data_IF_228183426730
#
_entry.id   IF_228183426730
#
_cell.length_a   1.000
_cell.length_b   1.000
_cell.length_c   1.000
_cell.angle_alpha   90.00
_cell.angle_beta   90.00
_cell.angle_gamma   90.00
#
_symmetry.space_group_name_H-M   'P 1'
#
loop_
_entity.id
_entity.type
_entity.pdbx_description
1 polymer ?
#
# COMPACT_ATOMS: atom_id res chain seq x y z
N UNK A 1 23.80 18.05 56.83
CA UNK A 1 23.94 19.51 56.45
C UNK A 1 23.47 19.31 55.10
N UNK A 2 24.28 18.43 53.95
CA UNK A 2 24.07 18.49 52.52
C UNK A 2 22.79 18.13 52.15
N UNK A 3 22.85 16.79 52.97
CA UNK A 3 21.81 15.53 52.90
C UNK A 3 20.08 16.33 53.55
N UNK A 4 19.97 17.13 54.26
CA UNK A 4 18.97 17.67 54.81
C UNK A 4 18.35 19.16 53.56
N UNK A 5 19.44 20.09 53.49
CA UNK A 5 19.05 20.92 51.70
C UNK A 5 18.68 20.31 50.73
N UNK A 6 19.13 18.87 50.52
CA UNK A 6 19.00 18.12 48.95
C UNK A 6 17.15 17.06 49.55
N UNK A 7 16.85 17.26 50.95
CA UNK A 7 15.56 16.31 51.27
C UNK A 7 14.67 17.49 50.89
N UNK A 8 14.75 18.88 51.38
CA UNK A 8 14.26 20.08 51.68
C UNK A 8 13.86 20.69 49.80
N UNK A 9 14.82 20.94 49.16
CA UNK A 9 14.64 20.84 48.24
C UNK A 9 13.40 19.96 47.35
N UNK A 10 13.78 18.82 47.50
CA UNK A 10 12.94 17.80 47.10
C UNK A 10 11.70 17.74 47.32
N UNK A 11 11.38 18.14 48.46
CA UNK A 11 10.57 18.50 49.25
C UNK A 11 9.35 19.75 48.61
N UNK A 12 10.40 20.71 48.64
CA UNK A 12 9.77 21.98 47.69
C UNK A 12 9.29 21.55 46.70
N UNK A 13 10.03 21.28 46.03
CA UNK A 13 9.84 20.44 44.31
C UNK A 13 8.51 19.99 44.48
N UNK A 14 8.31 19.01 45.28
CA UNK A 14 7.16 18.06 45.12
C UNK A 14 5.84 18.48 45.30
N UNK A 15 5.58 20.00 46.15
CA UNK A 15 4.50 21.27 46.61
C UNK A 15 4.66 21.85 45.76
N UNK A 16 5.46 22.41 44.68
CA UNK A 16 5.15 23.72 43.78
C UNK A 16 4.11 22.41 42.43
N UNK A 17 2.95 23.20 41.88
CA UNK A 17 2.18 22.46 40.98
C UNK A 17 3.30 22.59 39.50
N UNK A 18 4.24 22.89 39.47
CA UNK A 18 5.84 22.79 38.15
C UNK A 18 6.38 21.24 38.23
N UNK A 19 6.31 21.82 39.63
CA UNK A 19 7.31 20.25 39.90
C UNK A 19 6.23 19.05 39.58
N UNK A 20 5.38 18.96 40.47
CA UNK A 20 4.66 17.76 39.82
C UNK A 20 4.19 17.39 38.21
N UNK A 21 3.75 18.63 37.73
CA UNK A 21 3.56 18.90 36.37
C UNK A 21 4.75 18.07 35.73
N UNK A 22 5.96 18.86 36.11
CA UNK A 22 7.44 17.93 35.35
C UNK A 22 7.71 16.61 35.45
N UNK A 23 7.14 16.12 36.83
CA UNK A 23 7.50 14.62 37.43
C UNK A 23 6.56 13.78 36.09
N UNK A 24 5.14 14.32 36.13
CA UNK A 24 3.98 13.75 34.97
C UNK A 24 4.55 13.92 33.87
N UNK A 25 5.59 15.08 32.89
CA UNK A 25 5.86 14.96 31.84
C UNK A 25 7.33 14.07 31.45
N UNK A 26 7.73 13.71 33.08
CA UNK A 26 9.43 13.05 32.66
C UNK A 26 8.25 11.96 32.19
N UNK A 27 7.36 11.34 33.30
CA UNK A 27 6.70 9.45 33.47
C UNK A 27 6.36 9.59 32.21
N UNK A 28 5.48 10.79 31.61
CA UNK A 28 5.17 10.66 30.10
C UNK A 28 5.91 10.01 28.83
N UNK A 29 7.02 10.69 28.76
CA UNK A 29 8.25 10.99 27.89
C UNK A 29 9.02 9.41 28.49
N UNK A 30 9.14 8.83 29.47
CA UNK A 30 9.58 7.31 29.55
C UNK A 30 8.64 6.43 28.98
N UNK A 31 7.31 6.66 29.33
CA UNK A 31 6.58 5.77 28.65
C UNK A 31 6.32 6.10 27.20
N UNK A 32 6.36 6.86 26.87
CA UNK A 32 6.23 6.97 25.21
C UNK A 32 7.79 6.44 24.66
N UNK A 33 8.75 6.75 25.50
CA UNK A 33 10.13 6.24 25.02
C UNK A 33 9.93 4.79 24.37
N UNK A 34 9.53 3.82 26.00
CA UNK A 34 9.37 2.65 25.94
C UNK A 34 8.44 2.24 25.23
N UNK A 35 7.63 2.71 25.22
CA UNK A 35 6.70 2.17 23.92
C UNK A 35 7.10 2.30 22.56
N UNK A 36 7.73 3.62 22.09
CA UNK A 36 8.94 3.27 20.51
C UNK A 36 9.67 2.51 20.76
N UNK A 37 10.20 2.23 21.65
CA UNK A 37 11.49 0.83 21.69
C UNK A 37 10.73 -0.66 21.49
N UNK A 38 9.89 -0.81 22.07
CA UNK A 38 8.76 -1.97 22.09
C UNK A 38 8.41 -2.48 20.70
N UNK A 39 7.99 -1.30 19.89
CA UNK A 39 7.25 -0.88 18.89
C UNK A 39 7.94 -1.12 17.47
N UNK A 40 9.21 -0.07 17.75
CA UNK A 40 10.14 0.20 16.77
C UNK A 40 11.76 -0.45 16.75
N UNK A 41 11.50 -1.24 17.53
CA UNK A 41 13.09 -2.10 18.09
C UNK A 41 12.56 -3.57 18.60
N UNK A 42 11.85 -3.78 19.38
CA UNK A 42 11.38 -5.14 20.05
C UNK A 42 10.67 -6.25 19.20
N UNK A 43 9.59 -5.42 19.01
CA UNK A 43 8.40 -6.39 17.76
C UNK A 43 8.73 -6.62 16.56
N UNK A 44 9.72 -5.44 15.87
CA UNK A 44 10.19 -6.54 14.54
C UNK A 44 11.00 -7.22 14.55
N UNK A 45 11.73 -7.30 15.75
CA UNK A 45 13.23 -8.21 16.04
C UNK A 45 12.58 -9.51 16.21
N UNK A 46 11.26 -9.79 17.02
CA UNK A 46 10.75 -10.93 17.65
C UNK A 46 9.95 -11.71 16.43
N UNK A 47 9.45 -10.41 15.73
CA UNK A 47 8.46 -11.02 14.34
C UNK A 47 9.52 -11.04 13.88
N UNK A 48 10.46 -10.95 13.11
CA UNK A 48 11.81 -10.84 12.15
C UNK A 48 12.17 -12.44 12.47
N UNK A 49 12.43 -12.45 14.24
CA UNK A 49 13.17 -14.16 13.94
C UNK A 49 12.00 -15.32 14.27
N UNK A 50 10.86 -15.16 14.83
CA UNK A 50 9.52 -15.86 14.44
C UNK A 50 9.70 -16.60 12.95
N UNK A 51 9.60 -15.53 12.16
CA UNK A 51 9.54 -15.69 10.36
C UNK A 51 10.70 -16.84 9.92
N UNK A 52 11.82 -16.40 10.43
CA UNK A 52 12.83 -16.99 10.05
C UNK A 52 12.95 -18.56 11.10
N UNK A 53 13.00 -18.41 12.25
CA UNK A 53 12.31 -19.95 12.93
C UNK A 53 11.39 -20.94 12.11
N UNK A 54 10.10 -20.93 11.62
CA UNK A 54 9.45 -21.33 10.42
C UNK A 54 10.25 -21.58 9.24
N UNK A 55 11.24 -20.76 9.07
CA UNK A 55 12.08 -21.26 7.65
C UNK A 55 12.36 -20.13 6.40
N UNK A 56 10.76 -19.44 6.66
CA UNK A 56 10.53 -18.17 6.00
C UNK A 56 12.29 -17.08 5.90
N UNK A 57 12.02 -16.94 4.53
CA UNK A 57 13.64 -15.86 4.36
C UNK A 57 13.63 -14.49 3.78
N UNK A 58 13.57 -13.76 4.32
CA UNK A 58 13.67 -12.53 4.17
C UNK A 58 14.88 -11.29 4.54
N UNK A 59 14.10 -10.30 4.01
CA UNK A 59 15.29 -8.95 4.43
C UNK A 59 15.11 -8.30 5.70
N UNK A 60 16.40 -7.74 6.32
CA UNK A 60 16.75 -7.34 7.29
C UNK A 60 15.82 -6.01 7.73
N UNK A 61 15.34 -6.09 8.74
CA UNK A 61 14.23 -4.74 9.41
C UNK A 61 15.79 -3.31 9.41
N UNK A 62 15.29 -2.51 8.70
CA UNK A 62 15.83 -1.27 9.21
C UNK A 62 14.54 -0.56 9.85
N UNK A 63 15.64 0.14 10.62
CA UNK A 63 14.40 1.01 11.53
C UNK A 63 13.75 2.03 10.99
N UNK A 64 12.15 2.16 11.26
CA UNK A 64 11.79 3.42 10.86
C UNK A 64 10.76 3.28 9.46
N UNK A 65 11.76 2.81 8.51
CA UNK A 65 11.33 2.51 7.06
C UNK A 65 11.03 1.16 6.35
N UNK A 66 12.11 0.29 7.13
CA UNK A 66 11.73 -1.18 6.66
C UNK A 66 12.59 -0.99 5.01
N UNK A 67 11.97 -1.70 4.00
CA UNK A 67 12.20 -1.43 2.84
C UNK A 67 11.94 -0.61 1.75
N UNK A 68 10.85 0.29 2.82
CA UNK A 68 10.41 1.19 1.72
C UNK A 68 11.55 2.05 0.43
N UNK A 69 13.31 2.47 1.39
CA UNK A 69 13.35 3.17 0.29
C UNK A 69 13.49 2.57 -0.43
N UNK A 70 14.56 1.16 -0.39
CA UNK A 70 14.76 0.06 -1.21
C UNK A 70 14.24 -0.11 -2.40
N UNK A 71 12.62 -0.42 -1.85
CA UNK A 71 11.39 -0.77 -3.14
C UNK A 71 11.31 0.48 -4.07
N UNK A 72 11.63 2.00 -3.09
CA UNK A 72 11.49 2.88 -4.28
C UNK A 72 12.45 3.47 -5.37
N UNK A 73 13.75 2.74 -4.67
CA UNK A 73 14.94 2.97 -5.79
C UNK A 73 14.65 1.80 -6.86
N UNK A 74 13.97 0.39 -6.10
CA UNK A 74 13.99 -0.62 -7.84
C UNK A 74 12.99 -0.23 -8.39
N UNK A 75 11.74 0.30 -8.05
CA UNK A 75 10.96 1.06 -8.99
C UNK A 75 11.70 2.06 -10.09
N UNK A 76 12.50 3.07 -9.48
CA UNK A 76 13.06 3.87 -10.03
C UNK A 76 13.75 3.16 -10.85
N UNK A 77 14.67 2.54 -10.75
CA UNK A 77 15.53 1.86 -11.94
C UNK A 77 14.54 0.98 -12.77
N UNK A 78 13.84 0.15 -12.33
CA UNK A 78 12.78 0.05 -13.38
C UNK A 78 12.30 0.68 -14.04
N UNK A 79 11.61 1.87 -13.67
CA UNK A 79 11.15 3.13 -14.67
C UNK A 79 11.97 3.08 -15.62
N UNK A 80 13.51 3.51 -15.35
CA UNK A 80 14.08 4.14 -16.13
C UNK A 80 14.90 3.74 -17.48
N UNK A 81 14.43 2.42 -17.64
CA UNK A 81 14.69 0.54 -18.74
C UNK A 81 13.40 0.86 -19.31
N UNK A 82 13.49 1.09 -20.74
CA UNK A 82 12.24 0.64 -21.45
C UNK A 82 11.98 -0.90 -21.33
N UNK A 83 10.89 -1.28 -21.87
CA UNK A 83 10.43 -2.86 -21.95
C UNK A 83 10.87 -3.68 -23.09
N UNK A 84 11.47 -4.64 -23.36
CA UNK A 84 11.69 -5.36 -24.28
C UNK A 84 10.59 -5.14 -25.61
N UNK A 85 10.33 -4.97 -26.65
CA UNK A 85 9.52 -4.97 -27.33
C UNK A 85 8.80 -6.52 -27.35
N UNK A 86 7.34 -6.60 -27.37
CA UNK A 86 6.75 -7.62 -27.80
C UNK A 86 6.41 -8.81 -26.54
N UNK A 87 7.40 -8.29 -25.19
CA UNK A 87 7.61 -8.73 -23.68
C UNK A 87 6.19 -8.64 -23.16
N UNK A 88 5.03 -9.30 -22.47
CA UNK A 88 4.22 -9.41 -21.48
C UNK A 88 4.49 -9.28 -20.24
N UNK A 89 5.55 -10.08 -19.88
CA UNK A 89 6.47 -10.04 -18.63
C UNK A 89 6.47 -8.41 -18.23
N UNK A 90 5.29 -8.12 -17.31
CA UNK A 90 5.28 -6.45 -17.05
C UNK A 90 6.28 -7.10 -15.68
N UNK A 91 6.23 -7.78 -14.59
CA UNK A 91 6.52 -8.09 -13.19
C UNK A 91 7.70 -7.40 -12.89
N UNK A 92 8.80 -7.34 -13.33
CA UNK A 92 9.88 -6.98 -12.89
C UNK A 92 9.95 -5.44 -13.50
N UNK A 93 9.15 -4.76 -13.82
CA UNK A 93 8.96 -3.36 -14.17
C UNK A 93 8.20 -2.83 -12.89
N UNK A 94 7.00 -3.69 -12.86
CA UNK A 94 6.03 -2.94 -11.85
C UNK A 94 6.19 -3.40 -10.53
N UNK A 95 7.01 -4.36 -10.12
CA UNK A 95 7.15 -5.26 -8.45
C UNK A 95 8.67 -5.27 -8.80
N UNK A 96 9.51 -4.43 -9.38
CA UNK A 96 11.25 -5.35 -9.34
C UNK A 96 11.45 -5.99 -7.51
N UNK A 97 11.50 -5.63 -6.91
CA UNK A 97 11.41 -5.97 -5.39
C UNK A 97 10.95 -7.32 -5.26
N UNK A 98 9.56 -7.60 -5.91
CA UNK A 98 8.98 -8.91 -5.66
C UNK A 98 10.08 -9.32 -6.33
N UNK A 99 9.91 -9.80 -7.84
CA UNK A 99 10.35 -10.33 -8.84
C UNK A 99 12.11 -10.79 -8.26
N UNK A 100 12.41 -9.94 -7.52
CA UNK A 100 14.25 -10.02 -6.98
C UNK A 100 13.77 -11.32 -5.68
N UNK A 101 12.69 -11.01 -5.09
CA UNK A 101 12.85 -11.91 -4.07
C UNK A 101 12.36 -13.49 -4.13
N UNK A 102 11.27 -12.74 -5.30
CA UNK A 102 11.03 -14.77 -5.86
C UNK A 102 12.03 -14.99 -6.77
N UNK A 103 13.18 -14.64 -7.28
CA UNK A 103 14.16 -15.38 -8.09
C UNK A 103 15.16 -15.43 -7.03
N UNK A 104 15.74 -14.57 -5.77
CA UNK A 104 16.30 -15.73 -5.36
C UNK A 104 15.66 -16.49 -3.78
N UNK A 105 14.34 -16.49 -3.66
CA UNK A 105 13.90 -17.44 -2.88
C UNK A 105 12.77 -18.81 -3.30
N UNK A 106 12.57 -18.31 -4.52
CA UNK A 106 11.67 -18.87 -5.02
C UNK A 106 11.88 -19.74 -6.52
N UNK A 107 11.15 -21.21 -6.40
CA UNK A 107 11.37 -21.34 -8.28
C UNK A 107 9.74 -20.88 -8.70
N UNK A 108 9.68 -20.00 -9.93
CA UNK A 108 8.54 -19.96 -10.43
C UNK A 108 8.05 -21.20 -10.97
N UNK A 109 6.67 -21.15 -10.42
CA UNK A 109 5.50 -22.11 -11.14
C UNK A 109 4.70 -20.64 -12.28
N UNK A 110 4.97 -21.41 -13.62
CA UNK A 110 3.90 -20.66 -14.20
C UNK A 110 3.53 -18.52 -14.57
N UNK A 111 3.77 -17.90 -15.44
CA UNK A 111 4.05 -16.74 -15.67
C UNK A 111 2.32 -16.30 -16.12
N UNK A 112 1.48 -17.42 -16.02
CA UNK A 112 0.01 -16.57 -16.58
C UNK A 112 -0.77 -16.24 -14.98
N UNK A 113 -0.33 -16.59 -13.78
CA UNK A 113 -1.34 -16.39 -12.43
C UNK A 113 -1.25 -15.22 -11.81
N UNK A 114 -0.18 -14.08 -12.15
CA UNK A 114 0.70 -13.29 -11.90
C UNK A 114 0.16 -11.80 -11.93
N UNK A 115 -1.40 -11.89 -12.32
CA UNK A 115 -1.67 -10.72 -12.91
C UNK A 115 -2.16 -9.73 -12.10
N UNK A 116 -3.23 -10.47 -11.09
CA UNK A 116 -4.00 -9.68 -10.17
C UNK A 116 -3.71 -9.99 -8.78
N UNK A 117 -3.11 -10.43 -8.06
CA UNK A 117 -3.03 -10.15 -6.87
C UNK A 117 -1.65 -10.03 -5.69
N UNK A 118 -1.09 -8.88 -4.95
CA UNK A 118 -0.47 -9.09 -4.23
C UNK A 118 -1.20 -9.43 -2.57
N UNK A 119 -1.23 -10.25 -2.09
CA UNK A 119 -2.24 -10.62 -1.03
C UNK A 119 -0.50 -10.21 -0.02
N UNK A 120 -0.57 -9.39 0.82
CA UNK A 120 -0.29 -9.14 1.92
C UNK A 120 -1.13 -9.43 2.82
N UNK A 121 -0.68 -10.43 3.87
CA UNK A 121 -1.55 -10.74 4.95
C UNK A 121 -0.83 -10.29 5.93
N UNK A 122 -0.93 -9.40 7.34
CA UNK A 122 -0.44 -9.05 8.25
C UNK A 122 -0.65 -9.67 9.40
N UNK A 123 0.44 -10.40 9.27
CA UNK A 123 1.13 -11.11 10.24
C UNK A 123 0.57 -11.25 11.63
N UNK A 124 0.88 -9.91 12.41
CA UNK A 124 0.46 -9.62 13.68
C UNK A 124 -1.44 -9.80 13.98
N UNK A 125 -1.65 -9.88 13.23
CA UNK A 125 -3.21 -10.78 13.33
C UNK A 125 -3.76 -11.85 13.53
N UNK A 126 -2.91 -13.17 12.04
CA UNK A 126 -2.85 -14.49 11.92
C UNK A 126 -2.13 -15.01 12.77
N UNK A 127 -2.53 -16.44 13.21
CA UNK A 127 -2.14 -17.41 13.64
C UNK A 127 -1.78 -18.59 12.24
N UNK A 128 -0.99 -17.93 11.78
CA UNK A 128 -0.46 -18.80 10.66
C UNK A 128 -0.21 -20.31 10.91
N UNK A 129 -0.29 -21.04 11.05
CA UNK A 129 0.07 -22.56 11.64
C UNK A 129 0.85 -22.69 10.01
N UNK A 130 2.04 -22.45 10.21
CA UNK A 130 2.95 -22.71 9.03
C UNK A 130 3.51 -24.06 8.93
N UNK A 131 2.50 -24.99 9.54
CA UNK A 131 2.97 -26.52 9.30
C UNK A 131 2.18 -27.50 8.63
N UNK A 132 2.00 -27.09 7.78
CA UNK A 132 1.35 -27.32 6.54
C UNK A 132 1.99 -27.03 5.12
N UNK A 133 2.93 -25.75 5.09
CA UNK A 133 2.82 -25.03 3.81
C UNK A 133 4.66 -25.55 3.43
N UNK A 134 4.71 -25.36 2.80
CA UNK A 134 6.29 -25.06 1.48
C UNK A 134 6.79 -23.90 1.92
N UNK A 135 7.27 -23.81 3.31
CA UNK A 135 8.22 -22.51 3.68
C UNK A 135 8.95 -22.11 2.73
N UNK A 136 10.12 -22.84 2.37
CA UNK A 136 11.06 -22.74 1.62
C UNK A 136 10.91 -22.14 0.15
N UNK A 137 9.60 -21.58 -0.33
CA UNK A 137 9.12 -20.99 -1.25
C UNK A 137 8.99 -19.20 -0.90
N UNK A 138 8.66 -19.13 0.34
CA UNK A 138 7.87 -17.76 0.89
C UNK A 138 9.37 -17.13 1.08
N UNK A 139 8.37 -15.63 0.85
CA UNK A 139 9.66 -14.33 1.40
C UNK A 139 8.96 -13.21 1.89
N UNK A 140 9.91 -12.56 2.77
CA UNK A 140 8.90 -11.41 3.71
C UNK A 140 10.36 -10.20 3.53
N UNK A 141 9.71 -9.09 3.24
CA UNK A 141 10.04 -7.87 3.49
C UNK A 141 9.17 -6.81 4.54
N UNK A 142 10.23 -5.95 4.45
CA UNK A 142 9.31 -4.75 5.63
C UNK A 142 8.84 -3.55 5.49
N UNK A 143 7.76 -3.58 5.64
CA UNK A 143 7.24 -2.01 5.31
C UNK A 143 6.73 -1.63 6.88
N UNK A 144 8.24 -0.22 6.81
CA UNK A 144 7.96 0.08 8.38
C UNK A 144 8.28 -0.81 9.54
N UNK A 145 7.87 -1.34 10.37
CA UNK A 145 8.02 -2.14 11.44
C UNK A 145 7.11 -3.21 11.12
N UNK A 146 6.61 -3.08 10.19
CA UNK A 146 5.46 -4.39 9.73
C UNK A 146 5.91 -5.11 8.63
N UNK A 147 6.52 -6.50 8.80
CA UNK A 147 6.60 -7.83 8.26
C UNK A 147 5.56 -8.06 7.15
N UNK A 148 5.75 -8.23 5.53
CA UNK A 148 4.88 -8.49 4.58
C UNK A 148 5.12 -9.76 3.61
N UNK A 149 4.49 -11.01 3.98
CA UNK A 149 4.87 -12.39 3.37
C UNK A 149 4.63 -12.78 2.31
N UNK A 150 5.07 -12.68 1.54
CA UNK A 150 4.92 -12.92 0.28
C UNK A 150 4.48 -14.69 -0.13
N UNK A 151 3.46 -14.86 -1.35
CA UNK A 151 3.18 -16.04 -1.17
C UNK A 151 2.95 -16.27 -2.45
N UNK A 152 3.96 -17.50 -2.76
CA UNK A 152 3.83 -17.35 -4.68
C UNK A 152 3.60 -18.91 -4.74
N UNK A 153 2.77 -19.25 -3.90
CA UNK A 153 1.82 -20.40 -4.26
C UNK A 153 0.37 -20.38 -4.36
N UNK A 154 -0.12 -20.44 -5.65
CA UNK A 154 -1.60 -20.18 -6.52
C UNK A 154 -2.16 -21.27 -5.51
N UNK A 155 -2.20 -22.17 -5.07
CA UNK A 155 -2.89 -23.10 -3.92
C UNK A 155 -3.21 -22.40 -2.85
N UNK A 156 -2.32 -21.64 -2.37
CA UNK A 156 -2.37 -20.89 -1.11
C UNK A 156 -3.32 -19.75 -1.37
N UNK A 157 -2.63 -19.13 -2.28
CA UNK A 157 -3.31 -17.54 -2.64
C UNK A 157 -4.88 -17.41 -2.82
N UNK A 158 -5.09 -19.17 -3.69
CA UNK A 158 -6.63 -19.50 -3.86
C UNK A 158 -7.57 -19.73 -2.24
N UNK A 159 -6.87 -20.18 -1.63
CA UNK A 159 -7.14 -20.92 0.09
C UNK A 159 -7.24 -19.82 0.58
N UNK A 160 -6.53 -18.33 0.91
CA UNK A 160 -6.48 -17.10 1.42
C UNK A 160 -7.62 -15.99 1.03
N UNK A 161 -8.00 -16.28 -0.67
CA UNK A 161 -8.62 -15.63 -1.33
C UNK A 161 -10.11 -15.92 -0.46
N UNK A 162 -10.21 -17.51 -0.96
CA UNK A 162 -11.70 -18.00 -0.48
C UNK A 162 -11.70 -17.69 0.30
N UNK A 163 -11.31 -17.54 1.36
CA UNK A 163 -11.86 -17.48 2.71
C UNK A 163 -12.59 -17.40 3.70
N UNK A 164 -12.47 -19.20 3.62
CA UNK A 164 -13.73 -20.32 4.10
C UNK A 164 -13.91 -19.67 4.99
N UNK A 165 -13.17 -20.01 5.72
CA UNK A 165 -13.47 -19.58 7.42
C UNK A 165 -13.17 -18.32 8.48
N UNK A 166 -13.03 -17.58 7.32
CA UNK A 166 -12.84 -15.83 7.97
C UNK A 166 -11.42 -15.69 8.49
N UNK A 167 -10.51 -16.62 8.84
CA UNK A 167 -9.61 -16.31 9.46
C UNK A 167 -8.64 -15.17 8.60
N UNK A 168 -8.96 -14.77 7.49
CA UNK A 168 -7.93 -14.02 6.76
C UNK A 168 -8.54 -12.23 6.86
N UNK A 169 -8.44 -11.30 7.44
CA UNK A 169 -8.74 -9.95 6.98
C UNK A 169 -8.14 -9.16 6.17
N UNK A 170 -8.88 -8.11 5.19
CA UNK A 170 -8.42 -7.37 4.64
C UNK A 170 -6.71 -6.57 5.34
N UNK A 171 -6.07 -6.24 4.75
CA UNK A 171 -4.95 -4.96 5.35
C UNK A 171 -5.80 -4.07 5.33
N UNK A 172 -5.24 -4.03 7.02
CA UNK A 172 -5.78 -2.59 8.04
C UNK A 172 -4.82 -1.53 7.13
N UNK A 173 -5.58 -0.65 6.70
CA UNK A 173 -5.49 0.50 6.06
C UNK A 173 -4.91 1.58 7.05
N UNK A 174 -3.97 2.46 7.26
CA UNK A 174 -3.64 3.16 7.94
C UNK A 174 -4.38 4.24 8.44
N UNK A 175 -4.05 5.26 9.23
CA UNK A 175 -5.39 6.18 9.75
C UNK A 175 -4.57 7.42 8.63
N UNK A 176 -3.86 7.68 7.63
CA UNK A 176 -4.00 8.06 6.77
C UNK A 176 -4.86 7.52 5.61
N UNK A 177 -4.10 6.60 4.96
CA UNK A 177 -4.97 5.75 4.16
C UNK A 177 -6.47 5.75 4.01
N UNK A 178 -6.97 5.81 5.37
CA UNK A 178 -8.38 6.01 5.61
C UNK A 178 -8.83 7.65 5.24
N UNK A 179 -8.15 8.56 5.67
CA UNK A 179 -8.33 9.65 5.63
C UNK A 179 -8.46 10.02 4.20
N UNK A 180 -7.36 9.94 3.24
CA UNK A 180 -7.90 9.64 2.03
C UNK A 180 -8.39 8.88 0.71
N UNK A 181 -9.00 7.81 1.79
CA UNK A 181 -9.75 6.58 0.61
C UNK A 181 -10.38 5.83 1.69
N UNK A 182 -11.24 6.04 1.99
CA UNK A 182 -11.84 5.16 3.12
C UNK A 182 -12.92 4.53 2.33
N UNK A 183 -13.00 3.29 1.70
CA UNK A 183 -13.84 3.13 0.65
C UNK A 183 -14.00 1.60 1.01
N UNK A 184 -15.24 1.14 -0.07
CA UNK A 184 -15.15 -0.25 -0.43
C UNK A 184 -13.95 -1.28 -0.32
N UNK A 185 -13.07 -0.59 -0.81
CA UNK A 185 -11.44 -1.59 -0.80
C UNK A 185 -11.09 -1.65 0.55
N UNK A 186 -11.12 -0.91 1.73
CA UNK A 186 -10.80 -0.80 2.48
C UNK A 186 -11.92 -1.33 4.04
N UNK A 187 -13.30 -1.22 4.03
CA UNK A 187 -14.45 -1.77 4.48
C UNK A 187 -14.38 -3.13 4.76
N UNK A 188 -14.53 -3.75 5.96
CA UNK A 188 -14.82 -5.16 6.46
C UNK A 188 -16.17 -5.21 7.28
N UNK A 189 -16.58 -6.78 7.08
CA UNK A 189 -17.79 -6.93 7.44
C UNK A 189 -19.32 -6.49 7.03
N UNK A 190 -19.98 -6.06 7.81
CA UNK A 190 -21.18 -5.44 7.40
C UNK A 190 -21.08 -4.13 6.68
N UNK A 191 -20.27 -3.33 7.19
CA UNK A 191 -19.97 -2.06 6.28
C UNK A 191 -19.63 -1.92 4.59
N UNK A 192 -18.87 -3.27 5.21
CA UNK A 192 -17.97 -3.37 3.76
C UNK A 192 -19.76 -4.21 2.59
N UNK A 193 -20.26 -5.37 2.94
CA UNK A 193 -21.52 -5.94 2.99
C UNK A 193 -22.76 -4.66 1.65
N UNK A 194 -22.79 -3.96 3.34
CA UNK A 194 -23.57 -2.91 2.29
C UNK A 194 -23.01 -1.87 1.92
N UNK A 195 -21.86 -1.30 1.58
CA UNK A 195 -21.15 -0.79 0.49
C UNK A 195 -21.20 -1.22 -0.88
N UNK A 196 -20.98 -2.32 -0.87
CA UNK A 196 -21.05 -3.49 -1.85
C UNK A 196 -22.59 -3.47 -2.83
N UNK A 197 -23.26 -3.65 -1.85
CA UNK A 197 -24.84 -3.62 -2.30
C UNK A 197 -25.19 -2.50 -2.82
N UNK A 198 -24.45 -1.50 -2.07
CA UNK A 198 -25.45 -0.18 -3.48
C UNK A 198 -24.12 -0.26 -4.35
N UNK A 199 -23.29 -0.54 -4.41
CA UNK A 199 -21.97 -0.24 -5.73
C UNK A 199 -22.41 -1.37 -7.11
N UNK A 200 -22.98 -2.58 -6.38
CA UNK A 200 -23.23 -3.52 -7.48
C UNK A 200 -24.06 -2.99 -8.60
N UNK A 201 -25.42 -2.94 -8.58
CA UNK A 201 -26.10 -2.44 -9.66
C UNK A 201 -25.82 -1.43 -10.64
N UNK A 202 -24.75 -0.49 -10.25
CA UNK A 202 -24.23 -0.01 -11.24
C UNK A 202 -23.21 -0.53 -12.34
N UNK A 203 -22.69 -1.73 -11.87
CA UNK A 203 -21.86 -2.64 -12.59
C UNK A 203 -22.47 -4.12 -13.52
N UNK A 204 -23.86 -3.80 -13.30
CA UNK A 204 -24.50 -5.05 -14.07
C UNK A 204 -24.37 -4.71 -15.32
N UNK A 205 -24.61 -5.78 -16.19
CA UNK A 205 -24.59 -5.80 -17.83
C UNK A 205 -25.25 -4.78 -17.97
N UNK A 206 -26.27 -4.64 -18.13
CA UNK A 206 -27.35 -3.41 -18.82
C UNK A 206 -27.00 -2.46 -18.19
N UNK A 207 -26.47 -1.97 -17.41
CA UNK A 207 -25.54 -0.39 -17.20
C UNK A 207 -24.34 -0.30 -18.11
N UNK A 208 -23.49 -0.99 -18.02
CA UNK A 208 -22.37 -1.28 -18.96
C UNK A 208 -22.90 -1.03 -20.23
N UNK A 209 -23.42 -1.63 -20.86
CA UNK A 209 -24.15 -1.76 -22.41
C UNK A 209 -24.71 -0.44 -22.72
N UNK A 210 -24.99 0.01 -22.09
CA UNK A 210 -25.33 2.24 -21.83
C UNK A 210 -24.48 2.62 -21.94
N UNK A 211 -23.18 2.49 -21.12
CA UNK A 211 -22.02 3.12 -20.84
C UNK A 211 -21.73 3.17 -22.61
N UNK A 212 -21.73 2.07 -22.91
CA UNK A 212 -20.35 1.64 -24.15
C UNK A 212 -20.43 2.84 -25.33
N UNK A 213 -21.69 3.70 -25.67
CA UNK A 213 -21.53 4.78 -26.42
C UNK A 213 -20.38 6.06 -26.04
N UNK A 214 -21.02 6.13 -24.63
CA UNK A 214 -19.81 7.15 -24.17
C UNK A 214 -18.36 6.67 -23.92
N UNK A 215 -18.13 5.03 -23.76
CA UNK A 215 -16.74 4.93 -24.39
C UNK A 215 -16.19 4.97 -25.34
N UNK A 216 -17.01 4.89 -26.29
CA UNK A 216 -16.60 4.72 -28.09
C UNK A 216 -16.53 6.41 -28.01
N UNK A 217 -17.31 7.44 -27.69
CA UNK A 217 -17.32 8.69 -28.19
C UNK A 217 -15.60 9.53 -27.31
N UNK A 218 -15.63 9.07 -26.17
CA UNK A 218 -14.27 9.15 -25.48
C UNK A 218 -12.62 8.87 -26.56
N UNK A 219 -13.27 7.61 -26.98
CA UNK A 219 -11.33 6.54 -27.77
C UNK A 219 -11.83 7.60 -29.00
N UNK A 220 -12.80 7.83 -29.67
CA UNK A 220 -12.51 8.93 -31.10
C UNK A 220 -12.36 10.09 -30.54
N UNK A 221 -12.77 10.97 -29.64
CA UNK A 221 -12.11 12.23 -29.53
C UNK A 221 -10.66 12.22 -29.12
N UNK A 222 -10.08 11.05 -28.51
CA UNK A 222 -8.68 11.01 -28.02
C UNK A 222 -8.16 10.51 -29.39
N UNK A 223 -8.50 9.71 -30.44
CA UNK A 223 -7.77 9.65 -31.95
C UNK A 223 -8.23 10.61 -32.73
N UNK A 224 -8.94 11.72 -32.90
CA UNK A 224 -8.80 12.50 -33.54
C UNK A 224 -8.02 13.97 -32.68
N UNK A 225 -7.63 14.10 -31.75
CA UNK A 225 -6.59 14.39 -31.26
C UNK A 225 -5.50 14.07 -31.42
N UNK A 226 -5.17 13.09 -31.71
CA UNK A 226 -4.11 12.36 -32.25
C UNK A 226 -3.51 13.11 -33.56
N UNK A 227 -5.04 12.41 -34.24
CA UNK A 227 -4.62 12.94 -35.93
C UNK A 227 -4.59 14.17 -35.83
N UNK A 228 -5.04 15.21 -35.31
CA UNK A 228 -5.14 16.52 -35.79
C UNK A 228 -3.52 17.37 -34.92
N UNK A 229 -2.99 16.45 -33.98
CA UNK A 229 -1.66 16.98 -33.62
C UNK A 229 -0.71 16.43 -34.42
N UNK A 230 -0.78 15.41 -35.51
CA UNK A 230 0.21 14.65 -36.43
C UNK A 230 1.52 15.62 -37.71
N UNK A 231 1.98 15.72 -37.70
CA UNK A 231 2.65 16.18 -38.83
C UNK A 231 2.39 15.93 -39.82
N UNK A 232 1.63 17.03 -41.09
CA UNK A 232 2.11 16.37 -41.77
C UNK A 232 2.34 15.06 -43.12
N UNK A 233 2.28 14.21 -43.16
CA UNK A 233 3.29 13.04 -43.57
C UNK A 233 4.59 12.80 -42.68
N UNK A 234 4.43 12.77 -41.51
CA UNK A 234 5.20 11.99 -40.60
C UNK A 234 4.94 11.08 -39.37
N UNK A 235 6.01 10.14 -39.02
CA UNK A 235 5.88 10.13 -38.04
C UNK A 235 6.38 11.19 -36.51
N UNK A 236 4.95 10.90 -35.72
CA UNK A 236 5.18 11.04 -34.57
C UNK A 236 5.16 9.68 -33.24
N UNK A 237 6.15 10.62 -32.17
CA UNK A 237 5.92 9.85 -31.22
C UNK A 237 5.14 10.16 -30.21
N UNK A 238 4.61 9.52 -29.32
CA UNK A 238 3.44 9.56 -28.34
C UNK A 238 3.78 9.09 -27.08
N UNK A 239 3.57 9.43 -26.36
CA UNK A 239 3.46 9.20 -24.50
C UNK A 239 2.34 9.09 -24.39
N UNK A 240 1.85 7.51 -24.54
CA UNK A 240 0.49 7.12 -24.58
C UNK A 240 0.09 6.76 -22.88
N UNK A 241 0.41 7.13 -21.86
CA UNK A 241 0.59 6.93 -20.04
C UNK A 241 -0.55 7.95 -20.05
N UNK A 242 -0.42 9.42 -20.21
CA UNK A 242 -0.89 10.47 -19.95
C UNK A 242 -2.42 10.54 -20.59
N UNK A 243 -1.96 9.93 -21.99
CA UNK A 243 -3.23 9.70 -22.94
C UNK A 243 -4.21 9.07 -22.39
N UNK A 244 -3.74 7.68 -21.80
CA UNK A 244 -4.61 6.70 -21.26
C UNK A 244 -5.22 7.22 -19.92
N UNK A 245 -4.61 7.83 -19.15
CA UNK A 245 -4.92 8.49 -18.04
C UNK A 245 -6.11 9.51 -17.64
N UNK A 246 -5.71 10.37 -19.26
CA UNK A 246 -7.15 11.11 -19.58
C UNK A 246 -8.56 10.53 -20.15
N UNK A 247 -7.75 9.43 -20.72
CA UNK A 247 -9.47 8.92 -21.43
C UNK A 247 -10.03 8.33 -20.45
N UNK A 248 -9.20 7.38 -19.34
CA UNK A 248 -9.66 6.54 -17.99
C UNK A 248 -10.69 7.79 -17.33
N UNK A 249 -9.68 9.11 -17.13
CA UNK A 249 -10.41 10.18 -16.70
C UNK A 249 -11.99 10.67 -17.13
N UNK A 250 -12.01 10.84 -18.11
CA UNK A 250 -12.87 11.40 -19.21
C UNK A 250 -14.27 10.10 -19.17
N UNK A 251 -13.59 9.00 -19.47
CA UNK A 251 -14.84 7.83 -19.24
C UNK A 251 -15.17 7.53 -17.95
N UNK A 252 -14.58 7.88 -16.94
CA UNK A 252 -15.44 7.64 -15.48
C UNK A 252 -15.78 9.03 -14.86
N UNK A 253 -15.50 9.80 -15.73
CA UNK A 253 -16.36 11.41 -15.35
C UNK A 253 -17.38 11.17 -15.87
N UNK A 254 -17.82 11.10 -17.35
CA UNK A 254 -18.87 11.02 -18.48
C UNK A 254 -19.97 10.31 -17.88
N UNK A 255 -19.39 9.26 -17.34
CA UNK A 255 -20.57 7.73 -17.07
C UNK A 255 -20.81 7.98 -15.38
N UNK A 256 -19.64 8.13 -14.66
CA UNK A 256 -20.29 8.67 -13.04
C UNK A 256 -21.11 9.57 -12.89
N UNK A 257 -21.01 11.55 -13.53
CA UNK A 257 -21.06 12.38 -13.20
C UNK A 257 -21.90 13.09 -14.50
N UNK A 258 -22.15 12.43 -15.65
CA UNK A 258 -22.69 12.83 -16.48
C UNK A 258 -22.47 14.47 -16.96
N UNK A 259 -23.77 15.60 -16.85
CA UNK A 259 -23.43 16.90 -17.09
C UNK A 259 -22.61 17.01 -16.58
N UNK A 260 -21.75 17.13 -15.44
CA UNK A 260 -21.04 17.35 -14.44
C UNK A 260 -20.14 16.91 -14.64
N UNK A 261 -19.68 15.95 -15.52
CA UNK A 261 -17.92 15.80 -16.14
C UNK A 261 -17.07 16.36 -15.79
N UNK A 262 -17.02 17.96 -16.00
CA UNK A 262 -15.89 18.76 -16.24
C UNK A 262 -15.44 18.93 -14.41
N UNK A 263 -16.30 19.16 -13.31
CA UNK A 263 -15.79 19.34 -12.27
C UNK A 263 -15.15 17.34 -11.47
N UNK A 264 -15.95 16.73 -12.08
CA UNK A 264 -15.48 15.13 -12.36
C UNK A 264 -13.90 14.89 -12.49
N UNK A 265 -13.97 15.43 -13.92
CA UNK A 265 -11.89 15.04 -14.21
C UNK A 265 -10.95 16.00 -13.34
N UNK A 266 -11.99 17.44 -12.83
CA UNK A 266 -10.49 18.07 -11.60
C UNK A 266 -10.76 17.31 -10.52
N UNK A 267 -11.60 16.18 -9.62
CA UNK A 267 -11.86 15.80 -8.83
C UNK A 267 -10.50 14.07 -9.01
N UNK A 268 -10.31 14.02 -10.12
CA UNK A 268 -9.28 12.62 -10.62
C UNK A 268 -7.95 13.08 -10.63
N UNK A 269 -7.87 14.65 -11.55
CA UNK A 269 -6.52 14.83 -11.48
C UNK A 269 -5.86 15.43 -10.26
N UNK A 270 -6.70 15.89 -9.56
CA UNK A 270 -6.07 16.28 -7.59
C UNK A 270 -6.51 15.12 -7.09
N UNK A 271 -7.29 14.46 -7.16
CA UNK A 271 -7.04 12.62 -6.54
C UNK A 271 -5.41 12.25 -7.54
N UNK A 272 -4.96 12.47 -8.40
CA UNK A 272 -3.61 11.64 -9.20
C UNK A 272 -2.47 12.69 -8.38
N UNK A 273 -2.35 14.06 -8.02
CA UNK A 273 -1.45 14.70 -7.35
C UNK A 273 -1.27 14.48 -6.10
N UNK A 274 -2.35 14.31 -5.47
CA UNK A 274 -2.31 13.88 -3.99
C UNK A 274 -1.57 12.20 -3.94
N UNK A 275 -2.31 11.09 -4.70
CA UNK A 275 -1.68 10.28 -4.40
C UNK A 275 0.07 9.87 -5.00
N UNK A 276 0.70 11.38 -6.11
CA UNK A 276 2.03 11.33 -5.82
C UNK A 276 2.53 11.96 -4.67
N UNK A 277 2.28 13.06 -4.36
CA UNK A 277 2.96 13.65 -3.31
C UNK A 277 2.44 12.68 -1.44
N UNK A 278 1.88 11.43 -1.45
CA UNK A 278 1.69 10.88 -0.85
C UNK A 278 2.27 9.80 -0.52
N UNK A 279 3.10 9.05 -1.94
CA UNK A 279 3.60 7.94 -2.11
C UNK A 279 5.24 8.65 -2.04
N UNK A 280 5.29 10.24 -2.40
CA UNK A 280 6.63 10.74 -1.28
C UNK A 280 6.66 10.82 -0.34
N UNK A 281 6.11 11.09 0.54
CA UNK A 281 5.84 11.37 1.61
C UNK A 281 5.95 9.64 2.29
N UNK A 282 5.36 9.14 2.04
CA UNK A 282 5.50 7.85 2.55
C UNK A 282 7.16 6.96 2.09
N UNK A 283 7.93 7.63 1.74
CA UNK A 283 8.95 6.89 0.85
C UNK A 283 9.98 7.54 2.16
N UNK A 284 9.84 8.96 2.78
CA UNK A 284 10.40 9.94 3.22
C UNK A 284 10.19 9.68 5.06
N UNK A 285 9.28 10.10 5.76
CA UNK A 285 8.87 10.35 6.54
C UNK A 285 7.95 9.02 7.09
N UNK A 286 8.29 7.99 8.39
CA UNK A 286 7.70 7.53 9.17
C UNK A 286 7.18 8.13 10.57
N UNK A 287 5.90 8.42 10.63
CA UNK A 287 5.01 8.63 11.62
C UNK A 287 4.69 7.61 12.61
N UNK A 288 5.02 7.29 13.53
CA UNK A 288 4.39 6.04 14.49
C UNK A 288 2.87 6.35 14.66
N UNK A 289 2.05 5.55 14.38
CA UNK A 289 0.44 5.27 14.61
C UNK A 289 -0.21 6.01 13.97
N UNK A 290 0.27 6.54 13.04
CA UNK A 290 -0.21 7.10 11.84
C UNK A 290 -0.28 6.41 9.91
N UNK A 291 0.79 5.42 10.05
CA UNK A 291 1.15 4.80 8.64
C UNK A 291 0.50 3.08 9.37
#
# INVERSE_FOLDING_TARGET
>A
MATEGLRMLLADASRSPWGVAGAAAAVALLWFAAWVLEWAWWTPRRLGRALRAQGIRGTRYRLFTGDIPENARCNAVARSRPMPLGSHDITPRVLPMFSNAIKEHGKLFSPEILKFFIFVTDVSSTKMSVDTFNAGKMSFTWFGPTPRVTIPDPELVREILSNKFGHYGKQKSSRFGKLLADGLANHEGDKWAKHRRILNPAFHHEKIKRMLPVFSTCCEEMITRWENSMPTGGLCEIDVFPEFQNLTGDVISRTAFGSNYQEGMKIFQLQGELCERLIQAFQTLFIPGYW
#
